data_IF_575892928894
#
_entry.id   IF_575892928894
#
_cell.length_a   1.000
_cell.length_b   1.000
_cell.length_c   1.000
_cell.angle_alpha   90.00
_cell.angle_beta   90.00
_cell.angle_gamma   90.00
#
_symmetry.space_group_name_H-M   'P 1'
#
loop_
_entity.id
_entity.type
_entity.pdbx_description
1 polymer ?
#
# COMPACT_ATOMS: atom_id res chain seq x y z
N UNK A 1 -25.36 -36.93 3.23
CA UNK A 1 -24.58 -36.13 4.70
C UNK A 1 -23.70 -35.96 3.86
N UNK A 2 -22.97 -34.97 2.95
CA UNK A 2 -21.32 -35.00 2.66
C UNK A 2 -21.01 -34.22 3.82
N UNK A 3 -19.61 -34.80 4.68
CA UNK A 3 -18.93 -34.02 5.30
C UNK A 3 -17.93 -33.27 4.21
N UNK A 4 -17.75 -31.82 4.29
CA UNK A 4 -17.20 -30.58 3.96
C UNK A 4 -16.00 -31.05 4.96
N UNK A 5 -14.96 -31.51 4.11
CA UNK A 5 -13.86 -31.06 4.74
C UNK A 5 -13.10 -29.65 5.02
N UNK A 6 -12.93 -29.11 5.67
CA UNK A 6 -12.22 -27.97 5.80
C UNK A 6 -10.94 -28.31 6.13
N UNK A 7 -10.28 -28.06 4.52
CA UNK A 7 -9.09 -28.21 4.02
C UNK A 7 -8.75 -26.63 4.91
N UNK A 8 -7.32 -26.70 6.14
CA UNK A 8 -6.82 -25.75 6.77
C UNK A 8 -5.61 -25.58 5.64
N UNK A 9 -5.51 -24.12 4.86
CA UNK A 9 -4.80 -24.31 4.30
C UNK A 9 -3.22 -23.94 5.20
N UNK A 10 -2.18 -25.09 4.60
CA UNK A 10 -1.26 -24.83 6.08
C UNK A 10 -0.46 -23.54 5.36
N UNK A 11 0.14 -22.69 6.10
CA UNK A 11 0.74 -22.10 5.96
C UNK A 11 3.08 -22.38 4.95
N UNK A 12 2.71 -23.21 5.85
CA UNK A 12 4.07 -24.11 5.23
C UNK A 12 4.14 -24.24 3.23
N UNK A 13 2.57 -24.98 2.92
CA UNK A 13 3.03 -24.52 1.91
C UNK A 13 2.41 -23.82 0.44
N UNK A 14 2.16 -22.61 1.29
CA UNK A 14 2.03 -20.98 1.02
C UNK A 14 3.67 -20.40 0.49
N UNK A 15 4.28 -21.10 1.48
CA UNK A 15 5.28 -20.17 1.11
C UNK A 15 6.65 -20.99 0.49
N UNK A 16 6.06 -22.15 -0.26
CA UNK A 16 6.46 -22.83 -1.40
C UNK A 16 6.34 -22.84 -2.86
N UNK A 17 5.40 -22.13 -2.52
CA UNK A 17 4.62 -21.50 -4.11
C UNK A 17 5.50 -20.14 -4.58
N UNK A 18 5.99 -19.29 -3.41
CA UNK A 18 6.28 -18.13 -3.78
C UNK A 18 8.10 -17.68 -4.31
N UNK A 19 8.94 -18.25 -4.76
CA UNK A 19 9.79 -18.17 -5.46
C UNK A 19 9.82 -17.02 -6.37
N UNK A 20 9.67 -15.79 -6.30
CA UNK A 20 9.78 -14.75 -6.63
C UNK A 20 8.89 -13.59 -6.31
N UNK A 21 9.51 -12.30 -6.48
CA UNK A 21 8.68 -11.05 -5.44
C UNK A 21 7.32 -11.01 -5.14
N UNK A 22 6.50 -11.95 -4.27
CA UNK A 22 5.25 -11.60 -4.24
C UNK A 22 4.75 -10.73 -3.26
N UNK A 23 3.80 -9.41 -4.00
CA UNK A 23 2.70 -9.01 -3.27
C UNK A 23 1.61 -10.06 -2.90
N UNK A 24 1.93 -10.61 -1.19
CA UNK A 24 1.05 -11.40 -0.73
C UNK A 24 -0.65 -10.41 -0.82
N UNK A 25 -1.70 -10.46 -1.54
CA UNK A 25 -2.91 -9.76 -1.27
C UNK A 25 -3.97 -11.15 -0.15
N UNK A 26 -4.73 -10.61 -0.05
CA UNK A 26 -5.61 -10.72 0.69
C UNK A 26 -6.29 -11.89 -0.14
N UNK A 27 -6.88 -13.29 0.85
CA UNK A 27 -7.52 -13.87 -0.79
C UNK A 27 -9.20 -13.61 -1.11
N UNK A 28 -9.68 -12.88 -0.29
CA UNK A 28 -11.00 -11.93 -0.94
C UNK A 28 -10.54 -10.82 -2.05
N UNK A 29 -9.36 -10.50 -2.05
CA UNK A 29 -9.02 -9.49 -2.79
C UNK A 29 -8.59 -10.52 -4.26
N UNK A 30 -8.69 -11.61 -4.14
CA UNK A 30 -8.02 -12.49 -5.81
C UNK A 30 -9.61 -12.76 -6.35
N UNK A 31 -10.80 -12.68 -5.31
CA UNK A 31 -11.41 -14.06 -5.85
C UNK A 31 -13.35 -12.91 -5.98
N UNK A 32 -13.07 -11.63 -5.27
CA UNK A 32 -13.84 -10.59 -5.64
C UNK A 32 -14.54 -10.22 -7.31
N UNK A 33 -15.38 -10.49 -7.60
CA UNK A 33 -16.16 -9.65 -8.56
C UNK A 33 -15.19 -8.90 -9.21
N UNK A 34 -14.54 -9.45 -10.27
CA UNK A 34 -13.37 -8.70 -11.44
C UNK A 34 -13.32 -7.31 -12.06
N UNK A 35 -14.65 -6.47 -11.91
CA UNK A 35 -15.22 -5.29 -12.10
C UNK A 35 -14.57 -4.49 -11.49
N UNK A 36 -14.42 -4.09 -10.34
CA UNK A 36 -14.50 -3.11 -9.50
C UNK A 36 -13.01 -3.13 -8.60
N UNK A 37 -12.29 -4.45 -8.07
CA UNK A 37 -11.38 -4.06 -7.14
C UNK A 37 -9.98 -3.24 -7.68
N UNK A 38 -10.08 -2.14 -7.87
CA UNK A 38 -8.50 -1.52 -8.23
C UNK A 38 -8.17 -1.48 -6.80
N UNK A 39 -6.55 -1.47 -6.30
CA UNK A 39 -5.65 -1.89 -5.48
C UNK A 39 -5.85 -0.01 -4.83
N UNK A 40 -6.07 0.03 -3.98
CA UNK A 40 -6.07 1.77 -3.63
C UNK A 40 -4.68 1.35 -2.49
N UNK A 41 -3.84 2.35 -3.10
CA UNK A 41 -2.26 2.17 -2.30
C UNK A 41 -2.01 3.75 -2.05
N UNK A 42 -1.33 3.98 -1.08
CA UNK A 42 -0.72 5.35 -0.16
C UNK A 42 0.76 5.14 -0.66
N UNK A 43 1.26 6.56 -0.50
CA UNK A 43 2.81 6.80 -0.45
C UNK A 43 3.11 7.41 0.32
N UNK A 44 4.10 6.96 0.96
CA UNK A 44 5.03 7.46 2.64
C UNK A 44 6.45 8.17 1.49
N UNK A 45 6.52 9.34 1.67
CA UNK A 45 8.01 9.78 1.03
C UNK A 45 7.46 10.52 -0.26
N UNK A 46 7.48 11.79 -0.37
CA UNK A 46 7.38 12.36 -1.42
C UNK A 46 8.14 13.17 -1.99
N UNK A 47 9.83 12.61 -1.79
CA UNK A 47 10.43 13.11 -2.15
C UNK A 47 10.98 12.74 -3.95
N UNK A 48 12.29 12.81 -4.26
CA UNK A 48 12.76 12.65 -5.75
C UNK A 48 12.27 11.18 -6.08
N UNK A 49 12.93 10.12 -5.05
CA UNK A 49 12.59 8.43 -5.59
C UNK A 49 10.74 8.30 -5.45
N UNK A 50 10.57 8.85 -4.51
CA UNK A 50 8.29 8.30 -4.58
C UNK A 50 8.16 9.15 -5.77
N UNK A 51 8.44 10.21 -6.17
CA UNK A 51 8.06 11.00 -7.90
C UNK A 51 8.13 10.21 -8.74
N UNK A 52 9.62 9.76 -8.80
CA UNK A 52 10.00 9.01 -9.53
C UNK A 52 9.25 7.20 -9.67
N UNK A 53 9.14 6.99 -8.84
CA UNK A 53 8.44 5.26 -9.01
C UNK A 53 7.28 5.87 -8.70
N UNK A 54 6.38 6.30 -8.11
CA UNK A 54 4.86 6.58 -8.84
C UNK A 54 4.07 6.81 -9.47
N UNK A 55 4.43 7.10 -11.03
CA UNK A 55 4.15 6.88 -12.24
C UNK A 55 3.90 5.21 -12.43
N UNK A 56 4.70 4.64 -11.96
CA UNK A 56 4.47 3.43 -12.58
C UNK A 56 3.73 2.10 -12.09
N UNK A 57 3.05 2.59 -10.64
CA UNK A 57 2.10 1.49 -10.63
C UNK A 57 0.80 1.67 -11.26
N UNK A 58 -0.01 2.82 -11.71
CA UNK A 58 -1.15 2.90 -11.97
C UNK A 58 -0.62 2.26 -13.38
N UNK A 59 0.34 2.38 -14.03
CA UNK A 59 0.44 2.14 -15.58
C UNK A 59 1.19 0.14 -15.68
N UNK A 60 1.66 -0.12 -14.66
CA UNK A 60 1.51 -1.31 -14.40
C UNK A 60 1.17 -2.31 -13.76
N UNK A 61 0.18 -1.66 -12.96
CA UNK A 61 -0.71 -2.14 -11.65
C UNK A 61 -2.12 -2.46 -12.38
N UNK A 62 -2.50 -1.48 -12.62
CA UNK A 62 -3.76 -0.62 -12.66
C UNK A 62 -4.02 -0.05 -11.34
N UNK A 63 -2.51 -0.25 -10.16
CA UNK A 63 -3.34 0.44 -8.92
C UNK A 63 -3.61 1.86 -8.99
N UNK A 64 -4.24 2.61 -7.90
CA UNK A 64 -4.94 3.89 -7.76
C UNK A 64 -3.62 4.60 -6.64
N UNK A 65 -3.42 5.88 -6.65
CA UNK A 65 -2.99 6.35 -5.38
C UNK A 65 -4.43 6.63 -4.97
N UNK A 66 -4.40 6.99 -3.47
CA UNK A 66 -5.40 7.70 -3.04
C UNK A 66 -5.27 8.23 -1.28
N UNK A 67 -4.20 8.22 -1.01
CA UNK A 67 -3.60 9.08 -0.01
C UNK A 67 -1.81 9.17 -0.26
N UNK A 68 -1.41 10.25 0.47
CA UNK A 68 -0.01 10.29 0.55
C UNK A 68 0.38 11.16 1.81
N UNK A 69 1.57 11.14 2.10
CA UNK A 69 2.74 11.42 3.52
C UNK A 69 3.92 12.25 3.59
N UNK A 70 4.19 12.93 3.63
CA UNK A 70 5.61 13.01 4.06
C UNK A 70 5.63 14.64 5.05
N UNK A 71 6.75 14.47 5.97
CA UNK A 71 7.11 15.56 6.88
C UNK A 71 7.19 16.99 5.95
N UNK A 72 7.39 17.14 4.87
CA UNK A 72 7.83 18.51 4.11
C UNK A 72 6.39 19.03 3.84
N UNK A 73 5.77 19.67 3.71
CA UNK A 73 4.79 20.16 3.17
C UNK A 73 5.24 20.28 1.67
N UNK A 74 6.39 21.21 1.43
CA UNK A 74 6.36 21.66 -0.07
C UNK A 74 6.68 20.41 -1.26
N UNK A 75 7.32 19.14 -0.41
CA UNK A 75 6.97 17.81 -1.37
C UNK A 75 5.78 17.54 -1.36
N UNK A 76 4.97 17.32 -0.03
CA UNK A 76 3.79 16.68 -0.08
C UNK A 76 2.39 17.15 -1.66
N UNK A 77 2.65 18.46 -1.19
CA UNK A 77 1.28 19.09 -2.27
C UNK A 77 1.81 18.75 -3.59
N UNK A 78 2.26 19.27 -4.05
CA UNK A 78 2.55 18.92 -5.66
C UNK A 78 2.65 17.01 -5.85
N UNK A 79 3.33 16.01 -5.15
CA UNK A 79 3.62 15.35 -5.34
C UNK A 79 1.60 14.93 -5.32
N UNK A 80 0.80 15.17 -4.23
CA UNK A 80 -0.74 15.24 -3.89
C UNK A 80 -1.36 15.74 -5.45
N UNK A 81 -0.98 16.57 -5.91
CA UNK A 81 -1.63 17.21 -6.95
C UNK A 81 -1.39 16.21 -7.97
N UNK A 82 -0.16 16.04 -8.27
CA UNK A 82 0.16 15.10 -9.52
C UNK A 82 -0.25 13.87 -9.26
N UNK A 83 -0.81 13.29 -8.22
CA UNK A 83 -1.29 11.96 -8.24
C UNK A 83 -3.20 12.07 -7.80
N UNK A 84 -3.34 13.00 -8.16
CA UNK A 84 -4.88 13.37 -8.01
C UNK A 84 -5.48 12.78 -6.54
N UNK A 85 -4.77 13.15 -5.59
CA UNK A 85 -5.27 12.45 -4.36
C UNK A 85 -5.79 13.52 -3.54
N UNK A 86 -7.35 13.40 -3.24
CA UNK A 86 -7.72 14.17 -2.43
C UNK A 86 -6.99 14.69 -1.15
N UNK A 87 -7.28 16.58 -0.96
CA UNK A 87 -6.63 16.95 0.03
C UNK A 87 -6.93 16.46 1.14
N UNK A 88 -7.54 15.76 1.48
CA UNK A 88 -8.25 15.11 3.05
C UNK A 88 -7.67 13.51 3.35
N UNK A 89 -7.09 13.54 1.86
CA UNK A 89 -6.32 12.28 2.30
C UNK A 89 -4.50 12.75 2.40
N UNK A 90 -3.98 13.62 2.23
CA UNK A 90 -2.76 14.35 2.12
C UNK A 90 -2.58 14.36 3.62
N UNK A 91 -1.23 13.72 4.27
CA UNK A 91 -1.01 13.95 5.65
C UNK A 91 0.36 13.99 6.22
N UNK A 92 0.40 15.08 6.48
CA UNK A 92 1.92 16.09 6.64
C UNK A 92 2.48 16.06 8.39
N UNK A 93 3.71 15.90 8.09
CA UNK A 93 4.11 16.05 9.56
C UNK A 93 4.96 14.79 10.20
N UNK A 94 5.86 14.64 10.77
CA UNK A 94 6.48 13.29 11.56
C UNK A 94 5.50 11.98 11.63
N UNK A 95 4.18 11.99 12.19
CA UNK A 95 3.78 11.28 12.42
C UNK A 95 2.33 10.66 11.02
N UNK A 96 2.70 11.45 9.97
CA UNK A 96 1.72 11.11 9.08
C UNK A 96 1.65 9.76 8.43
N UNK A 97 2.84 9.38 7.84
CA UNK A 97 2.68 8.28 7.87
C UNK A 97 1.58 7.17 8.86
N UNK A 98 1.55 7.19 10.18
CA UNK A 98 0.88 6.55 11.06
C UNK A 98 -0.89 7.01 10.53
N UNK A 99 -1.05 7.96 10.16
CA UNK A 99 -2.20 8.56 9.72
C UNK A 99 -2.95 8.35 8.24
N UNK A 100 -1.62 7.88 7.28
CA UNK A 100 -1.91 7.31 6.19
C UNK A 100 -2.37 5.91 6.31
N UNK A 101 -1.34 5.04 7.51
CA UNK A 101 -1.16 3.62 7.31
C UNK A 101 -2.92 3.02 8.06
N UNK A 102 -3.60 4.33 9.08
CA UNK A 102 -4.17 3.93 9.44
C UNK A 102 -5.97 4.10 8.12
N UNK A 103 -5.53 4.99 7.34
CA UNK A 103 -6.61 5.12 6.29
C UNK A 103 -6.78 3.71 5.77
N UNK A 104 -7.96 4.27 5.13
CA UNK A 104 -8.72 2.16 4.67
C UNK A 104 -7.48 2.51 3.29
N UNK A 105 -6.58 1.60 2.98
CA UNK A 105 -5.61 0.99 1.89
C UNK A 105 -5.56 -0.35 1.98
N UNK A 106 -4.97 -0.59 0.60
CA UNK A 106 -4.98 -2.45 0.48
C UNK A 106 -3.36 -2.14 0.51
N UNK A 107 -2.69 -1.20 -0.02
CA UNK A 107 -0.88 -1.11 0.22
C UNK A 107 -0.38 0.28 0.71
N UNK A 108 0.66 0.12 0.90
CA UNK A 108 1.72 1.03 1.38
C UNK A 108 2.45 1.53 0.68
N UNK A 109 3.13 2.20 0.03
CA UNK A 109 4.59 1.78 -0.52
C UNK A 109 5.65 2.99 0.27
N UNK A 110 6.55 2.81 0.40
CA UNK A 110 7.65 3.61 2.00
C UNK A 110 8.75 3.96 0.57
N UNK A 111 8.93 5.52 0.69
CA UNK A 111 10.00 5.28 -0.37
C UNK A 111 11.05 6.75 0.38
N UNK A 112 11.12 6.66 1.64
CA UNK A 112 11.40 7.66 2.57
C UNK A 112 12.81 7.00 2.91
N UNK A 113 14.04 7.87 3.46
CA UNK A 113 15.24 7.53 3.41
C UNK A 113 15.12 6.68 4.38
N UNK A 114 15.92 5.01 3.98
CA UNK A 114 16.28 4.19 4.88
C UNK A 114 16.21 4.00 6.06
N UNK A 115 16.61 4.66 6.74
CA UNK A 115 16.51 4.07 7.96
C UNK A 115 14.90 4.39 8.86
N UNK A 116 13.75 5.00 8.51
CA UNK A 116 12.99 4.93 8.61
C UNK A 116 11.87 3.79 8.72
N UNK A 117 12.29 2.77 7.00
CA UNK A 117 11.40 2.07 6.78
C UNK A 117 10.68 0.58 7.85
N UNK A 118 11.89 0.87 8.95
CA UNK A 118 11.46 -0.35 10.18
C UNK A 118 10.25 0.36 10.65
N UNK A 119 10.04 0.84 11.33
CA UNK A 119 9.50 1.75 11.87
C UNK A 119 8.14 1.83 11.12
N UNK A 120 8.17 2.38 9.74
CA UNK A 120 7.08 3.06 9.31
C UNK A 120 6.27 1.67 8.57
N UNK A 121 7.28 0.67 8.03
CA UNK A 121 6.64 -0.78 7.72
C UNK A 121 5.84 -1.53 8.86
N UNK A 122 6.11 -1.63 10.06
CA UNK A 122 5.68 -1.71 11.35
C UNK A 122 4.23 -1.16 11.27
N UNK A 123 4.31 0.35 11.13
CA UNK A 123 3.25 1.06 11.49
C UNK A 123 1.84 0.34 10.30
N UNK A 124 2.43 0.29 9.28
CA UNK A 124 1.73 -0.33 8.32
C UNK A 124 1.10 -1.35 8.38
N UNK A 125 2.20 -2.27 9.09
CA UNK A 125 1.35 -4.04 9.28
C UNK A 125 0.30 -3.86 10.57
N UNK A 126 0.53 -3.08 11.17
CA UNK A 126 -0.30 -2.81 12.72
C UNK A 126 -1.51 -2.18 12.44
N UNK A 127 -1.75 -1.82 11.24
CA UNK A 127 -2.73 -0.69 11.41
C UNK A 127 -4.02 -1.46 10.79
N UNK A 128 -3.87 -2.85 9.95
CA UNK A 128 -4.61 -3.67 9.41
C UNK A 128 -6.01 -4.48 10.21
#
# INVERSE_FOLDING_TARGET
MSKQENQSIDRRNLLRTAAGGMLILKPETVFGTQANSTVEVGLVGCGGRGNWIAPFFPEFTGARWVAVADVVRARLEPTREKLQVSPSRAYHGPDAYKELANSKLDAVVIETPTYFHPMQAAAAVDAD
#
